data_IF_484546178684
#
_entry.id   IF_484546178684
#
_cell.length_a   1.000
_cell.length_b   1.000
_cell.length_c   1.000
_cell.angle_alpha   90.00
_cell.angle_beta   90.00
_cell.angle_gamma   90.00
#
_symmetry.space_group_name_H-M   'P 1'
#
loop_
_entity.id
_entity.type
_entity.pdbx_description
1 polymer ?
#
# COMPACT_ATOMS: atom_id res chain seq x y z
N UNK A 1 21.11 10.53 7.40
CA UNK A 1 20.17 10.00 7.89
C UNK A 1 19.08 9.13 7.29
N UNK A 2 18.93 7.93 7.93
CA UNK A 2 17.58 7.10 7.00
C UNK A 2 16.64 7.96 6.96
N UNK A 3 15.65 7.78 5.99
CA UNK A 3 14.93 7.85 5.44
C UNK A 3 13.40 7.10 6.41
N UNK A 4 12.31 7.80 6.28
CA UNK A 4 11.17 7.35 7.39
C UNK A 4 10.69 6.26 6.08
N UNK A 5 10.12 4.65 6.26
CA UNK A 5 9.58 4.32 5.10
C UNK A 5 8.04 4.41 5.79
N UNK A 6 7.15 4.64 4.77
CA UNK A 6 5.98 5.04 4.23
C UNK A 6 5.18 4.14 3.86
N UNK A 7 4.42 2.99 3.83
CA UNK A 7 3.50 2.38 2.91
C UNK A 7 2.24 2.51 2.81
N UNK A 8 1.68 2.93 1.99
CA UNK A 8 0.67 3.54 1.44
C UNK A 8 -0.52 1.64 0.82
N UNK A 9 -1.47 2.37 1.87
CA UNK A 9 -2.89 1.36 1.30
C UNK A 9 -3.76 1.95 0.91
N UNK A 10 -4.67 1.22 0.69
CA UNK A 10 -6.25 1.86 -0.38
C UNK A 10 -6.64 1.11 -1.48
N UNK A 11 -7.78 1.24 -1.89
CA UNK A 11 -8.82 0.66 -2.84
C UNK A 11 -7.86 0.25 -3.90
N UNK A 12 -8.04 -1.06 -4.57
CA UNK A 12 -7.02 -1.03 -6.21
C UNK A 12 -8.40 -1.61 -7.10
N UNK A 13 -8.72 -2.98 -6.41
CA UNK A 13 -9.85 -3.55 -7.16
C UNK A 13 -11.18 -2.65 -7.15
N UNK A 14 -12.12 -2.76 -8.15
CA UNK A 14 -13.36 -1.67 -9.21
C UNK A 14 -12.73 -0.01 -8.92
N UNK A 15 -11.56 -0.15 -9.11
CA UNK A 15 -11.08 1.86 -9.53
C UNK A 15 -10.56 1.50 -10.57
N UNK A 16 -10.74 2.74 -11.80
CA UNK A 16 -9.84 2.48 -12.77
C UNK A 16 -8.71 3.35 -12.77
N UNK A 17 -8.91 4.29 -11.54
CA UNK A 17 -7.68 5.70 -11.60
C UNK A 17 -6.94 5.39 -10.32
N UNK A 18 -6.89 4.06 -9.91
CA UNK A 18 -5.89 3.44 -8.83
C UNK A 18 -4.25 3.57 -9.09
N UNK A 19 -3.89 3.98 -10.11
CA UNK A 19 -2.24 3.75 -10.51
C UNK A 19 -2.23 5.09 -9.93
N UNK A 20 -3.18 5.63 -10.74
CA UNK A 20 -3.05 7.81 -10.95
C UNK A 20 -2.71 7.69 -9.85
N UNK A 21 -3.54 7.57 -8.74
CA UNK A 21 -4.05 7.96 -7.38
C UNK A 21 -2.97 7.20 -6.53
N UNK A 22 -2.28 6.18 -6.39
CA UNK A 22 -1.08 5.84 -5.45
C UNK A 22 -0.06 6.30 -6.61
N UNK A 23 0.35 6.80 -7.44
CA UNK A 23 1.02 7.51 -8.06
C UNK A 23 1.33 9.02 -7.58
N UNK A 24 0.09 9.61 -7.39
CA UNK A 24 0.45 10.91 -7.23
C UNK A 24 0.65 11.00 -5.72
N UNK A 25 0.21 10.54 -4.50
CA UNK A 25 0.73 9.97 -3.47
C UNK A 25 1.97 9.44 -3.04
N UNK A 26 2.50 8.80 -4.12
CA UNK A 26 3.82 8.32 -3.84
C UNK A 26 4.91 9.96 -4.21
N UNK A 27 4.30 10.93 -5.19
CA UNK A 27 4.98 11.27 -5.77
C UNK A 27 5.10 12.69 -4.30
N UNK A 28 4.25 12.84 -4.04
CA UNK A 28 4.17 13.98 -2.66
C UNK A 28 4.58 13.39 -1.45
N UNK A 29 4.53 12.27 -1.37
CA UNK A 29 5.24 11.56 0.00
C UNK A 29 6.85 11.41 0.11
N UNK A 30 7.20 11.40 -1.59
CA UNK A 30 8.77 11.66 -1.46
C UNK A 30 8.62 12.86 -1.28
N UNK A 31 8.24 13.68 -2.20
CA UNK A 31 8.66 15.14 -1.61
C UNK A 31 8.97 15.66 -0.18
N UNK A 32 7.79 14.87 0.33
CA UNK A 32 8.01 15.48 1.80
C UNK A 32 9.22 14.47 2.58
N UNK A 33 10.00 13.75 2.13
CA UNK A 33 11.27 12.88 1.96
C UNK A 33 11.14 11.73 2.52
N UNK A 34 10.22 10.94 2.63
CA UNK A 34 9.56 9.52 2.34
C UNK A 34 10.43 8.87 1.62
N UNK A 35 10.70 7.43 2.27
CA UNK A 35 10.54 6.54 1.09
C UNK A 35 9.38 5.62 1.13
N UNK A 36 9.10 5.58 -0.07
CA UNK A 36 7.67 4.69 -0.13
C UNK A 36 7.23 3.69 -0.91
N UNK A 37 6.78 2.90 -0.09
CA UNK A 37 6.55 1.68 -0.16
C UNK A 37 4.74 1.59 -0.97
N UNK A 38 4.86 1.19 -2.51
CA UNK A 38 4.07 1.33 -2.92
C UNK A 38 2.77 -0.30 -3.29
N UNK A 39 1.91 -0.65 -3.42
CA UNK A 39 1.52 -1.95 -3.53
C UNK A 39 1.02 -1.90 -4.60
N UNK A 40 1.21 -0.92 -5.61
CA UNK A 40 0.75 -0.85 -6.91
C UNK A 40 2.36 -1.56 -7.69
N UNK A 41 3.17 -1.02 -7.50
CA UNK A 41 4.47 -1.44 -7.97
C UNK A 41 5.11 -3.14 -7.23
N UNK A 42 5.09 -3.44 -6.00
CA UNK A 42 4.53 -4.38 -5.92
C UNK A 42 3.98 -5.70 -6.57
N UNK A 43 2.94 -5.24 -6.10
CA UNK A 43 2.02 -6.27 -7.24
C UNK A 43 2.49 -6.72 -8.80
N UNK A 44 2.95 -5.52 -9.48
CA UNK A 44 3.22 -5.75 -10.52
C UNK A 44 4.64 -6.50 -11.01
N UNK A 45 5.11 -6.31 -9.84
CA UNK A 45 6.74 -7.35 -9.88
C UNK A 45 5.92 -8.40 -9.33
N UNK A 46 4.89 -8.87 -8.70
CA UNK A 46 4.27 -10.39 -8.26
C UNK A 46 3.76 -10.93 -9.31
N UNK A 47 3.45 -10.27 -10.32
CA UNK A 47 2.55 -10.68 -11.73
C UNK A 47 3.67 -11.58 -12.54
N UNK A 48 4.39 -10.65 -12.51
CA UNK A 48 5.45 -11.17 -13.59
C UNK A 48 6.56 -12.56 -13.12
N UNK A 49 6.72 -12.63 -11.59
CA UNK A 49 7.35 -12.92 -11.11
C UNK A 49 6.87 -14.86 -11.25
N UNK A 50 5.13 -14.66 -11.06
CA UNK A 50 4.56 -16.16 -10.74
C UNK A 50 3.66 -15.47 -12.74
N UNK A 51 4.28 -15.08 -13.32
CA UNK A 51 3.42 -15.53 -15.13
C UNK A 51 3.94 -16.50 -15.39
N UNK A 52 3.22 -17.34 -16.43
CA UNK A 52 1.35 -17.20 -17.21
C UNK A 52 0.93 -17.01 -15.80
N UNK A 53 0.37 -17.49 -14.61
CA UNK A 53 -0.16 -17.67 -13.52
C UNK A 53 -0.85 -16.35 -12.90
N UNK A 54 -2.04 -16.30 -12.57
CA UNK A 54 -1.59 -14.80 -12.26
C UNK A 54 -2.07 -15.08 -10.69
N UNK A 55 -1.58 -14.01 -9.72
CA UNK A 55 -1.64 -13.80 -8.28
C UNK A 55 -2.98 -14.03 -7.70
N UNK A 56 -3.58 -15.17 -6.32
CA UNK A 56 -4.37 -14.32 -6.23
C UNK A 56 -4.53 -13.71 -4.70
N UNK A 57 -5.74 -13.39 -4.58
CA UNK A 57 -6.25 -12.40 -3.45
C UNK A 57 -4.87 -12.25 -2.51
N UNK A 58 -4.76 -13.71 -2.02
CA UNK A 58 -4.15 -14.45 -0.88
C UNK A 58 -2.74 -14.02 -1.06
N UNK A 59 -2.29 -14.07 -2.18
CA UNK A 59 -0.51 -14.31 -3.36
C UNK A 59 -0.39 -12.34 -2.65
N UNK A 60 -1.74 -11.83 -3.43
CA UNK A 60 -1.24 -10.35 -3.35
C UNK A 60 -1.02 -9.95 -2.40
N UNK A 61 -2.26 -10.56 -0.98
CA UNK A 61 -1.89 -9.94 0.30
C UNK A 61 -0.74 -10.23 1.01
N UNK A 62 -0.14 -11.45 1.23
CA UNK A 62 0.64 -11.88 2.04
C UNK A 62 2.04 -10.68 1.30
N UNK A 63 1.85 -10.61 -0.08
CA UNK A 63 3.22 -9.88 -0.54
C UNK A 63 3.09 -8.21 -0.08
N UNK A 64 1.46 -7.57 0.05
CA UNK A 64 1.17 -5.91 0.86
C UNK A 64 2.25 -6.21 1.90
N UNK A 65 1.17 -7.78 3.22
CA UNK A 65 1.49 -6.85 4.17
C UNK A 65 3.30 -7.12 4.75
N UNK A 66 3.69 -8.05 3.65
CA UNK A 66 5.47 -8.23 4.36
C UNK A 66 5.91 -6.89 4.00
N UNK A 67 5.70 -6.27 2.33
CA UNK A 67 6.32 -4.85 2.37
C UNK A 67 5.43 -3.90 3.57
N UNK A 68 4.64 -4.18 3.92
CA UNK A 68 4.22 -3.40 5.14
C UNK A 68 4.84 -3.44 6.31
N UNK A 69 5.60 -4.41 6.74
CA UNK A 69 5.87 -5.09 8.03
C UNK A 69 7.53 -3.88 7.65
N UNK A 70 7.78 -3.97 6.60
CA UNK A 70 9.18 -2.74 6.62
C UNK A 70 9.00 -1.83 6.80
N UNK A 71 7.78 -0.73 6.72
CA UNK A 71 7.69 0.17 6.81
C UNK A 71 7.16 0.94 8.39
N UNK A 72 7.26 2.30 8.56
CA UNK A 72 7.97 3.06 9.79
C UNK A 72 6.17 3.38 10.03
N UNK A 73 5.82 4.01 9.02
CA UNK A 73 4.02 4.55 8.96
C UNK A 73 3.49 3.63 7.85
N UNK A 74 1.92 4.27 7.83
CA UNK A 74 1.16 3.43 7.22
C UNK A 74 0.20 4.96 6.34
N UNK A 75 0.22 5.18 5.53
CA UNK A 75 -0.86 6.31 5.16
C UNK A 75 -2.10 5.32 4.22
N UNK A 76 -2.95 5.81 4.47
CA UNK A 76 -4.58 4.83 4.22
C UNK A 76 -5.07 6.31 3.39
N UNK A 77 -5.50 5.55 1.92
CA UNK A 77 -6.04 6.58 0.76
C UNK A 77 -7.33 6.62 1.28
N UNK A 78 -7.98 7.71 0.69
CA UNK A 78 -9.65 7.90 0.62
C UNK A 78 -10.49 7.01 0.33
N UNK A 79 -11.11 6.02 0.81
CA UNK A 79 -11.80 5.31 0.37
C UNK A 79 -11.37 3.61 0.68
N UNK A 80 -10.10 3.66 1.76
CA UNK A 80 -9.84 2.34 2.37
C UNK A 80 -10.83 1.78 3.27
N UNK A 81 -11.44 2.01 3.39
CA UNK A 81 -12.86 1.59 4.14
C UNK A 81 -13.80 0.76 2.97
N UNK A 82 -13.79 0.90 1.98
CA UNK A 82 -14.13 0.22 1.59
C UNK A 82 -13.53 -1.23 -0.07
N UNK A 83 -12.39 -1.10 0.56
CA UNK A 83 -11.79 -2.27 0.01
C UNK A 83 -11.14 -3.04 1.33
N UNK A 84 -11.44 -4.32 0.92
CA UNK A 84 -10.81 -5.55 1.87
C UNK A 84 -9.58 -6.19 2.28
N UNK A 85 -9.06 -5.28 1.12
CA UNK A 85 -7.28 -5.77 1.53
C UNK A 85 -6.92 -4.49 2.15
N UNK A 86 -7.19 -3.47 2.51
CA UNK A 86 -7.13 -2.25 3.01
C UNK A 86 -7.38 -1.99 4.04
N UNK A 87 -8.78 -2.55 4.49
CA UNK A 87 -9.49 -2.96 6.10
C UNK A 87 -8.44 -3.48 6.67
N UNK A 88 -7.96 -4.70 6.28
CA UNK A 88 -6.77 -5.82 6.68
C UNK A 88 -5.56 -4.65 7.49
N UNK A 89 -4.60 -4.70 6.20
CA UNK A 89 -3.86 -3.54 6.27
C UNK A 89 -4.21 -3.08 7.61
N UNK A 90 -4.68 -1.79 7.65
CA UNK A 90 -5.10 -0.90 8.52
C UNK A 90 -5.59 -1.88 10.12
N UNK A 91 -5.86 -2.90 10.07
CA UNK A 91 -6.14 -3.57 11.37
C UNK A 91 -4.87 -4.19 11.71
N UNK A 92 -4.33 -4.74 11.01
CA UNK A 92 -3.14 -5.43 11.46
C UNK A 92 -1.92 -3.93 11.59
N UNK A 93 -2.26 -2.43 10.99
CA UNK A 93 -1.35 -1.55 11.48
C UNK A 93 -1.70 -1.07 12.64
N UNK A 94 -3.13 -0.78 13.12
CA UNK A 94 -3.74 -1.22 14.39
C UNK A 94 -3.16 -1.88 15.91
N UNK A 95 -3.47 -2.84 15.53
CA UNK A 95 -2.95 -3.84 16.03
C UNK A 95 -1.12 -3.97 16.45
N UNK A 96 -0.53 -3.57 15.26
CA UNK A 96 1.19 -3.51 15.91
C UNK A 96 1.57 -2.23 16.06
N UNK A 97 0.39 -1.65 16.38
CA UNK A 97 0.89 0.17 16.88
C UNK A 97 1.32 0.99 16.05
N UNK A 98 1.09 0.38 14.52
CA UNK A 98 1.93 1.73 13.34
C UNK A 98 1.16 3.06 13.78
N UNK A 99 1.96 3.89 13.66
CA UNK A 99 1.24 5.61 13.15
C UNK A 99 0.45 5.58 11.96
N UNK A 100 -0.61 5.77 11.81
CA UNK A 100 -1.37 6.04 10.71
C UNK A 100 -1.81 6.93 10.27
N UNK A 101 -1.75 7.32 9.08
CA UNK A 101 -1.97 8.56 8.30
C UNK A 101 -2.93 8.28 7.78
N UNK A 102 -4.17 9.45 7.60
CA UNK A 102 -4.98 9.20 6.77
C UNK A 102 -5.30 9.87 5.98
N UNK A 103 -5.21 9.98 4.25
CA UNK A 103 -5.35 11.13 3.43
C UNK A 103 -6.62 11.77 4.01
N UNK A 104 -6.49 13.46 3.77
CA UNK A 104 -7.83 14.17 4.08
C UNK A 104 -8.18 13.94 2.82
N UNK A 105 -9.88 15.01 3.03
CA UNK A 105 -10.68 14.56 2.17
C UNK A 105 -12.25 14.62 2.52
#
# INVERSE_FOLDING_TARGET
MKKKVIYVSGKITGTSDYADRFSAVEDRLIAEGYEVLNPVRTGKWLERYLAPEKPTWVQYMKHAIAAMMQADYIYMLRGWNQSKGARLERFLARVLNYTIIYEEG
#
